data_IF_854142642639
#
_entry.id   IF_854142642639
#
_cell.length_a   1.000
_cell.length_b   1.000
_cell.length_c   1.000
_cell.angle_alpha   90.00
_cell.angle_beta   90.00
_cell.angle_gamma   90.00
#
_symmetry.space_group_name_H-M   'P 1'
#
loop_
_entity.id
_entity.type
_entity.pdbx_description
1 polymer ?
#
# COMPACT_ATOMS: atom_id res chain seq x y z
N UNK A 1 -43.24 38.54 -21.56
CA UNK A 1 -41.82 38.51 -22.21
C UNK A 1 -41.30 37.39 -21.30
N UNK A 2 -40.50 36.42 -21.77
CA UNK A 2 -39.65 35.15 -21.36
C UNK A 2 -38.49 35.51 -20.22
N UNK A 3 -38.94 34.90 -19.08
CA UNK A 3 -37.53 34.51 -18.04
C UNK A 3 -36.93 33.43 -18.52
N UNK A 4 -35.48 34.13 -18.89
CA UNK A 4 -34.60 33.30 -19.19
C UNK A 4 -34.09 32.12 -17.83
N UNK A 5 -34.23 31.22 -17.77
CA UNK A 5 -33.70 30.13 -16.90
C UNK A 5 -31.69 30.29 -17.26
N UNK A 6 -30.74 30.83 -16.25
CA UNK A 6 -29.57 30.40 -16.47
C UNK A 6 -29.88 29.17 -15.88
N UNK A 7 -29.29 27.66 -17.20
CA UNK A 7 -28.66 25.97 -16.43
C UNK A 7 -27.12 26.96 -16.21
N UNK A 8 -26.36 26.86 -14.97
CA UNK A 8 -25.55 26.45 -14.56
C UNK A 8 -24.97 25.30 -15.00
N UNK A 9 -24.21 24.83 -15.66
CA UNK A 9 -23.10 23.78 -15.87
C UNK A 9 -22.45 23.45 -14.96
N UNK A 10 -21.99 22.92 -13.93
CA UNK A 10 -21.04 22.66 -13.15
C UNK A 10 -20.14 21.81 -14.13
N UNK A 11 -19.04 21.86 -14.56
CA UNK A 11 -18.45 21.11 -15.20
C UNK A 11 -17.11 20.76 -13.46
N UNK A 12 -18.19 19.50 -12.72
CA UNK A 12 -17.20 19.26 -11.53
C UNK A 12 -15.80 18.31 -12.77
N UNK A 13 -14.41 19.48 -12.58
CA UNK A 13 -13.02 18.79 -13.12
C UNK A 13 -13.22 17.64 -12.31
N UNK A 14 -13.31 16.58 -12.87
CA UNK A 14 -12.65 15.29 -12.20
C UNK A 14 -11.17 15.25 -11.99
N UNK A 15 -10.86 15.86 -10.58
CA UNK A 15 -9.38 15.50 -10.31
C UNK A 15 -9.20 14.03 -10.87
N UNK A 16 -8.21 13.79 -11.47
CA UNK A 16 -7.60 12.13 -11.42
C UNK A 16 -6.07 12.55 -10.63
N UNK A 17 -6.60 11.17 -9.95
CA UNK A 17 -5.51 11.08 -8.69
C UNK A 17 -4.93 9.61 -9.11
N UNK A 18 -3.46 9.06 -8.57
CA UNK A 18 -3.49 8.00 -8.26
C UNK A 18 -4.20 6.82 -8.23
N UNK A 19 -4.50 5.86 -9.17
CA UNK A 19 -5.81 5.12 -9.57
C UNK A 19 -5.23 4.10 -9.04
N UNK A 20 -6.61 2.97 -9.26
CA UNK A 20 -6.38 1.58 -9.07
C UNK A 20 -6.86 0.67 -9.78
N UNK A 21 -5.98 0.36 -10.24
CA UNK A 21 -6.19 -0.94 -11.22
C UNK A 21 -7.45 -1.53 -11.41
N UNK A 22 -7.67 -2.04 -12.85
CA UNK A 22 -8.83 -3.12 -12.92
C UNK A 22 -8.44 -4.48 -13.60
N UNK A 23 -7.31 -4.33 -14.30
CA UNK A 23 -6.70 -5.74 -14.81
C UNK A 23 -6.95 -7.18 -14.36
N UNK A 24 -6.50 -7.18 -12.71
CA UNK A 24 -6.16 -8.24 -11.99
C UNK A 24 -6.93 -7.32 -10.49
N UNK A 25 -8.29 -8.32 -10.00
CA UNK A 25 -8.80 -8.26 -8.87
C UNK A 25 -8.16 -8.12 -7.87
N UNK A 26 -8.54 -6.93 -6.87
CA UNK A 26 -7.84 -7.30 -5.62
C UNK A 26 -8.33 -8.10 -4.62
N UNK A 27 -8.09 -9.08 -4.13
CA UNK A 27 -8.56 -9.89 -3.08
C UNK A 27 -8.16 -10.01 -2.04
N UNK A 28 -8.06 -9.67 -0.65
CA UNK A 28 -7.46 -9.68 0.44
C UNK A 28 -7.45 -10.67 1.09
N UNK A 29 -6.63 -11.64 1.42
CA UNK A 29 -6.63 -12.75 2.33
C UNK A 29 -6.93 -12.24 3.47
N UNK A 30 -7.98 -13.58 4.26
CA UNK A 30 -8.26 -13.29 5.27
C UNK A 30 -7.80 -13.56 6.36
N UNK A 31 -8.06 -12.97 7.65
CA UNK A 31 -7.04 -13.01 8.70
C UNK A 31 -7.84 -12.37 9.75
N UNK A 32 -8.13 -13.69 10.56
CA UNK A 32 -8.63 -13.39 12.36
C UNK A 32 -8.18 -13.02 13.37
N UNK A 33 -8.27 -12.25 14.25
CA UNK A 33 -7.47 -11.97 15.43
C UNK A 33 -8.53 -12.25 16.56
N UNK A 34 -7.63 -11.63 18.03
CA UNK A 34 -8.84 -11.37 18.92
C UNK A 34 -8.94 -10.12 19.38
N UNK A 35 -9.94 -9.67 20.19
CA UNK A 35 -10.28 -8.47 20.58
C UNK A 35 -10.43 -8.73 22.18
N UNK A 36 -9.63 -8.89 23.56
CA UNK A 36 -9.74 -8.85 24.85
C UNK A 36 -10.29 -8.11 25.37
N UNK A 37 -11.08 -8.63 26.52
CA UNK A 37 -11.97 -7.32 27.48
C UNK A 37 -11.37 -7.83 28.70
N UNK A 38 -11.29 -9.00 28.84
CA UNK A 38 -10.67 -9.49 30.67
C UNK A 38 -9.88 -10.88 30.14
N UNK A 39 -8.74 -11.49 31.37
CA UNK A 39 -8.13 -12.72 30.97
C UNK A 39 -9.20 -13.84 30.44
N UNK A 40 -8.86 -14.34 29.79
CA UNK A 40 -9.71 -15.62 28.59
C UNK A 40 -11.07 -14.87 28.05
N UNK A 41 -11.64 -13.96 28.39
CA UNK A 41 -12.59 -13.36 27.62
C UNK A 41 -11.79 -12.46 26.36
N UNK A 42 -11.95 -13.21 24.93
CA UNK A 42 -11.72 -12.79 23.96
C UNK A 42 -12.98 -13.20 23.09
N UNK A 43 -12.91 -12.49 21.84
CA UNK A 43 -13.72 -12.37 21.20
C UNK A 43 -13.21 -12.45 19.04
N UNK A 44 -13.44 -13.46 18.51
CA UNK A 44 -12.41 -13.22 17.29
C UNK A 44 -12.80 -12.28 16.28
N UNK A 45 -12.33 -11.31 15.57
CA UNK A 45 -12.35 -10.55 14.75
C UNK A 45 -12.03 -11.18 13.71
N UNK A 46 -12.78 -10.46 12.58
CA UNK A 46 -12.42 -11.01 11.07
C UNK A 46 -12.25 -9.94 10.61
N UNK A 47 -10.95 -10.29 10.25
CA UNK A 47 -11.00 -9.17 9.10
C UNK A 47 -9.83 -9.68 7.92
N UNK A 48 -8.83 -9.38 7.17
CA UNK A 48 -7.79 -9.28 6.11
C UNK A 48 -6.40 -8.38 6.35
N UNK A 49 -5.38 -8.84 5.36
CA UNK A 49 -4.08 -8.01 4.57
C UNK A 49 -4.56 -7.20 3.36
N UNK A 50 -3.51 -6.44 3.34
CA UNK A 50 -3.02 -5.79 2.36
C UNK A 50 -1.96 -5.78 2.19
N UNK A 51 -1.69 -5.79 0.64
CA UNK A 51 0.01 -5.77 0.49
C UNK A 51 0.12 -4.01 0.22
N UNK A 52 1.17 -3.42 0.74
CA UNK A 52 2.10 -2.48 0.25
C UNK A 52 1.83 -1.78 -0.99
N UNK A 53 1.79 -0.20 -1.20
CA UNK A 53 1.65 0.03 -2.69
C UNK A 53 2.96 -0.27 -3.31
N UNK A 54 3.66 -0.34 -2.92
CA UNK A 54 5.16 -0.41 -3.24
C UNK A 54 6.00 -2.01 -4.36
N UNK A 55 5.16 -2.51 -3.75
CA UNK A 55 5.22 -4.16 -4.23
C UNK A 55 4.40 -3.52 -5.21
N UNK A 56 3.37 -3.60 -6.17
CA UNK A 56 2.23 -3.20 -6.61
C UNK A 56 2.67 -3.23 -8.18
N UNK A 57 2.09 -3.57 -9.28
CA UNK A 57 2.36 -3.31 -10.61
C UNK A 57 1.47 -1.91 -10.49
N UNK A 58 2.42 -1.43 -11.11
CA UNK A 58 2.28 0.41 -11.40
C UNK A 58 2.35 0.41 -13.19
N UNK A 59 0.76 0.64 -13.58
CA UNK A 59 1.03 1.24 -14.82
C UNK A 59 -0.12 1.74 -15.39
N UNK A 60 0.33 2.07 -16.77
CA UNK A 60 -1.08 2.93 -17.08
C UNK A 60 -2.57 3.02 -16.89
N UNK A 61 -3.38 3.82 -16.67
CA UNK A 61 -4.40 3.80 -15.99
C UNK A 61 -5.65 2.98 -17.89
N UNK A 62 -4.93 3.33 -18.91
CA UNK A 62 -5.71 2.31 -19.95
C UNK A 62 -5.13 1.21 -20.97
N UNK A 63 -4.14 0.86 -19.77
CA UNK A 63 -3.53 -0.19 -20.61
C UNK A 63 -3.06 -0.68 -19.81
N UNK A 64 -1.56 -1.36 -19.98
CA UNK A 64 -0.72 -2.33 -19.52
C UNK A 64 0.82 -1.84 -19.58
N UNK A 65 1.17 -0.45 -20.34
CA UNK A 65 2.20 -0.03 -20.08
C UNK A 65 2.83 0.71 -18.69
N UNK A 66 4.21 -0.12 -18.55
CA UNK A 66 4.64 0.11 -17.09
C UNK A 66 4.71 1.91 -16.61
N UNK A 67 4.17 2.33 -15.74
CA UNK A 67 4.89 3.70 -15.15
C UNK A 67 5.52 3.12 -14.29
N UNK A 68 6.10 2.31 -13.73
CA UNK A 68 7.47 1.81 -13.02
C UNK A 68 7.49 0.59 -13.33
N UNK A 69 9.20 0.22 -13.89
CA UNK A 69 9.62 -1.11 -13.90
C UNK A 69 11.25 -1.41 -13.98
N UNK A 70 11.59 -2.42 -13.36
CA UNK A 70 12.94 -2.25 -12.40
C UNK A 70 13.10 -1.43 -11.44
N UNK A 71 13.76 -0.62 -11.41
CA UNK A 71 13.96 0.62 -10.63
C UNK A 71 13.91 2.25 -11.04
N UNK A 72 12.79 2.10 -12.37
CA UNK A 72 12.65 3.17 -13.01
C UNK A 72 11.64 3.32 -13.73
N UNK A 73 11.32 4.75 -13.26
CA UNK A 73 9.82 5.35 -14.07
C UNK A 73 10.01 5.88 -15.86
N UNK A 74 8.60 5.47 -16.04
CA UNK A 74 8.32 6.16 -17.46
C UNK A 74 8.02 7.48 -17.68
N UNK A 75 9.14 8.11 -18.10
CA UNK A 75 9.20 9.44 -18.16
C UNK A 75 7.69 10.26 -19.61
N UNK A 76 7.71 9.12 -20.25
CA UNK A 76 6.27 9.60 -21.08
C UNK A 76 5.24 9.66 -20.16
N UNK A 77 5.05 8.32 -19.59
CA UNK A 77 3.54 8.40 -18.55
C UNK A 77 4.13 9.43 -16.90
N UNK A 78 5.08 9.69 -16.70
CA UNK A 78 5.77 10.40 -15.30
C UNK A 78 6.10 11.73 -15.85
N UNK A 79 6.05 12.75 -16.54
CA UNK A 79 6.94 13.71 -17.00
C UNK A 79 6.49 14.59 -15.45
N UNK A 80 5.95 14.67 -14.70
CA UNK A 80 6.16 15.21 -13.41
C UNK A 80 4.87 14.23 -12.09
N UNK A 81 5.01 14.82 -11.33
CA UNK A 81 4.63 13.69 -10.08
C UNK A 81 3.14 13.65 -9.78
N UNK A 82 2.21 14.97 -10.51
CA UNK A 82 0.97 14.79 -10.27
C UNK A 82 0.14 13.97 -11.17
N UNK A 83 1.30 14.39 -12.78
CA UNK A 83 0.51 13.86 -14.45
C UNK A 83 0.85 12.40 -13.81
N UNK A 84 1.96 11.58 -13.26
CA UNK A 84 2.01 10.33 -13.19
C UNK A 84 1.34 10.02 -12.26
N UNK A 85 1.07 10.15 -11.13
CA UNK A 85 -0.28 10.04 -10.13
C UNK A 85 -1.68 9.69 -11.12
N UNK A 86 -1.70 10.74 -12.15
CA UNK A 86 -2.97 10.52 -12.81
C UNK A 86 -3.13 9.31 -13.76
N UNK A 87 -1.88 8.97 -14.42
CA UNK A 87 -1.96 8.62 -15.71
C UNK A 87 -1.74 7.16 -15.25
N UNK A 88 -1.11 6.73 -13.94
CA UNK A 88 -0.84 5.62 -13.32
C UNK A 88 -2.02 5.11 -12.45
N UNK A 89 -1.80 3.68 -12.23
CA UNK A 89 -2.45 3.07 -11.78
C UNK A 89 -1.77 2.18 -10.79
N UNK A 90 -2.20 1.65 -9.49
CA UNK A 90 -2.15 0.23 -8.62
C UNK A 90 -3.00 -0.72 -8.69
N UNK A 91 -2.53 -1.91 -9.59
CA UNK A 91 -3.01 -2.99 -9.45
C UNK A 91 -3.31 -4.30 -8.97
N UNK A 92 -3.91 -4.52 -8.68
CA UNK A 92 -4.63 -5.82 -7.53
C UNK A 92 -3.69 -6.91 -7.68
N UNK A 93 -3.29 -8.06 -6.82
CA UNK A 93 -2.29 -8.90 -6.74
C UNK A 93 -2.47 -10.32 -6.78
N UNK A 94 -1.79 -11.14 -6.97
CA UNK A 94 -1.70 -12.79 -6.75
C UNK A 94 -0.59 -12.91 -5.37
N UNK A 95 -1.40 -12.50 -4.40
CA UNK A 95 -0.70 -12.85 -3.17
C UNK A 95 -0.12 -14.21 -2.84
N UNK A 96 -0.43 -15.14 -3.34
CA UNK A 96 -0.13 -16.68 -3.09
C UNK A 96 1.24 -16.45 -4.51
N UNK A 97 0.80 -16.74 -5.35
CA UNK A 97 2.00 -17.08 -6.68
C UNK A 97 2.61 -15.95 -7.13
N UNK A 98 2.22 -14.61 -6.99
CA UNK A 98 3.49 -13.63 -7.12
C UNK A 98 4.40 -13.26 -5.35
N UNK A 99 3.65 -12.93 -4.67
CA UNK A 99 3.99 -12.77 -3.42
C UNK A 99 4.58 -13.63 -2.08
N UNK A 100 4.01 -14.83 -2.53
CA UNK A 100 4.36 -15.92 -1.31
C UNK A 100 3.86 -15.60 0.16
N UNK A 101 2.37 -14.76 0.18
CA UNK A 101 1.78 -14.15 1.45
C UNK A 101 0.44 -15.30 1.08
N UNK A 102 0.95 -16.12 2.40
CA UNK A 102 -0.58 -16.86 2.85
C UNK A 102 -1.49 -16.82 3.98
N UNK A 103 -2.55 -17.15 4.06
CA UNK A 103 -3.19 -16.95 5.34
C UNK A 103 -3.96 -18.46 5.53
N UNK A 104 -3.96 -18.53 7.30
CA UNK A 104 -4.67 -19.28 7.54
C UNK A 104 -5.63 -19.47 8.97
N UNK A 105 -6.72 -19.04 9.31
CA UNK A 105 -7.31 -18.29 10.56
C UNK A 105 -7.09 -17.26 11.14
N UNK A 106 -6.05 -17.45 12.07
CA UNK A 106 -4.71 -15.94 12.53
C UNK A 106 -3.49 -16.22 12.58
N UNK A 107 -3.14 -17.12 11.60
CA UNK A 107 -1.80 -17.03 10.98
C UNK A 107 -1.46 -16.61 9.52
N UNK A 108 -0.38 -15.81 9.56
CA UNK A 108 -0.18 -14.95 8.30
C UNK A 108 1.66 -15.70 7.94
N UNK A 109 1.83 -16.12 6.73
CA UNK A 109 2.89 -16.41 6.55
C UNK A 109 3.38 -15.40 5.52
N UNK A 110 4.78 -15.10 5.50
CA UNK A 110 5.48 -13.86 4.33
C UNK A 110 6.54 -14.77 4.28
N UNK A 111 6.60 -15.14 2.46
CA UNK A 111 8.16 -15.86 2.04
C UNK A 111 9.11 -14.94 1.92
N UNK A 112 10.20 -15.00 1.82
CA UNK A 112 11.32 -14.07 1.51
C UNK A 112 11.33 -13.87 0.19
N UNK A 113 11.50 -14.84 -0.53
CA UNK A 113 11.46 -14.88 -1.65
C UNK A 113 10.73 -15.81 -2.54
N UNK A 114 9.84 -15.19 -3.35
CA UNK A 114 8.62 -16.01 -4.36
C UNK A 114 9.30 -16.07 -5.65
N UNK A 115 9.70 -16.79 -6.54
CA UNK A 115 9.73 -17.21 -8.07
C UNK A 115 8.52 -17.21 -8.79
N UNK A 116 8.12 -16.49 -9.52
CA UNK A 116 7.17 -17.03 -10.23
C UNK A 116 7.56 -16.59 -12.15
N UNK A 117 6.39 -16.85 -12.42
CA UNK A 117 6.55 -16.83 -13.93
C UNK A 117 7.22 -15.58 -14.74
N UNK A 118 7.10 -14.41 -14.39
CA UNK A 118 7.64 -13.52 -14.80
C UNK A 118 9.01 -12.60 -13.98
N UNK A 119 9.11 -13.19 -13.09
CA UNK A 119 10.21 -12.64 -12.45
C UNK A 119 10.45 -13.25 -11.06
N UNK A 120 11.05 -12.51 -10.03
CA UNK A 120 10.92 -13.12 -8.59
C UNK A 120 10.83 -12.16 -8.04
N UNK A 121 9.89 -12.18 -7.13
CA UNK A 121 9.34 -11.24 -5.68
C UNK A 121 10.35 -11.09 -4.38
N UNK A 122 10.87 -10.00 -3.67
CA UNK A 122 11.93 -10.01 -2.75
C UNK A 122 11.46 -9.19 -1.67
N UNK A 123 10.95 -9.94 -0.63
CA UNK A 123 10.22 -9.24 0.73
C UNK A 123 9.00 -8.76 0.55
N UNK A 124 8.16 -8.42 1.48
CA UNK A 124 7.09 -7.96 1.66
C UNK A 124 6.52 -7.20 2.43
N UNK A 125 5.67 -6.05 2.62
CA UNK A 125 4.80 -5.41 4.21
C UNK A 125 3.74 -5.44 3.50
N UNK A 126 2.79 -6.05 4.79
CA UNK A 126 1.14 -5.75 4.53
C UNK A 126 1.28 -5.08 5.58
N UNK A 127 -0.79 -4.93 5.54
CA UNK A 127 -1.02 -4.03 6.79
C UNK A 127 -2.38 -5.06 6.90
N UNK A 128 -2.75 -4.76 8.34
CA UNK A 128 -4.23 -5.15 9.01
C UNK A 128 -5.47 -4.13 8.18
N UNK A 129 -6.73 -4.90 7.39
CA UNK A 129 -7.85 -4.49 7.01
C UNK A 129 -8.91 -4.23 8.02
N UNK A 130 -9.49 -3.56 8.83
CA UNK A 130 -11.08 -3.49 9.23
C UNK A 130 -11.48 -3.77 8.28
N UNK A 131 -12.01 -3.41 7.16
CA UNK A 131 -12.74 -3.76 6.38
C UNK A 131 -12.26 -3.01 4.68
N UNK A 132 -12.86 -3.43 3.73
CA UNK A 132 -12.09 -3.01 2.09
C UNK A 132 -11.37 -1.82 2.15
N UNK A 133 -12.17 -1.04 3.06
CA UNK A 133 -11.26 0.12 2.49
C UNK A 133 -10.53 1.12 3.48
N UNK A 134 -10.50 0.65 4.94
CA UNK A 134 -9.98 0.84 5.89
C UNK A 134 -8.70 -0.57 7.09
N UNK A 135 -7.85 0.22 6.87
CA UNK A 135 -7.38 -0.12 8.00
C UNK A 135 -7.47 -0.17 9.78
N UNK A 136 -7.09 -1.42 9.95
CA UNK A 136 -7.29 -1.74 11.43
C UNK A 136 -6.25 -0.81 12.28
N UNK A 137 -7.19 0.46 12.83
CA UNK A 137 -6.43 1.22 13.63
C UNK A 137 -6.56 0.93 15.34
N UNK A 138 -5.13 0.88 15.76
CA UNK A 138 -4.71 -0.03 17.44
C UNK A 138 -4.40 1.68 18.51
N UNK A 139 -5.72 1.75 18.86
CA UNK A 139 -5.08 2.79 20.24
C UNK A 139 -4.47 2.17 21.58
N UNK A 140 -2.88 2.10 21.11
CA UNK A 140 -2.24 0.75 22.63
C UNK A 140 -1.94 1.74 23.57
N UNK A 141 -2.19 2.70 23.58
CA UNK A 141 -2.03 3.74 25.28
C UNK A 141 -2.96 2.68 26.27
N UNK A 142 -2.37 2.75 27.18
CA UNK A 142 -3.08 1.44 28.19
C UNK A 142 -4.13 0.23 27.85
N UNK A 143 -3.36 -0.44 27.08
CA UNK A 143 -3.80 -1.60 26.24
C UNK A 143 -2.39 -2.70 26.18
N UNK A 144 -2.99 -3.88 25.98
CA UNK A 144 -2.01 -4.96 25.74
C UNK A 144 -2.00 -5.72 24.44
N UNK A 145 -0.97 -5.91 23.87
CA UNK A 145 -1.10 -6.48 22.04
C UNK A 145 0.29 -7.78 22.33
N UNK A 146 -0.21 -8.70 21.80
CA UNK A 146 0.14 -9.80 22.11
C UNK A 146 0.20 -10.77 20.55
N UNK A 147 0.65 -11.37 20.26
CA UNK A 147 1.18 -12.51 19.25
C UNK A 147 2.39 -13.70 19.04
N UNK A 148 1.86 -14.57 18.74
CA UNK A 148 3.05 -15.59 18.30
C UNK A 148 3.63 -15.54 17.11
N UNK A 149 4.28 -16.12 16.83
CA UNK A 149 5.94 -15.69 15.83
C UNK A 149 6.60 -16.79 15.60
N UNK A 150 6.71 -17.27 14.49
CA UNK A 150 8.03 -18.84 14.40
C UNK A 150 8.89 -17.94 12.97
N UNK A 151 10.03 -17.41 13.80
CA UNK A 151 11.33 -16.95 13.22
C UNK A 151 12.53 -18.25 13.10
N UNK A 152 11.78 -19.80 13.19
CA UNK A 152 13.09 -20.16 13.39
C UNK A 152 13.58 -20.56 11.82
N UNK A 153 13.12 -20.01 10.55
CA UNK A 153 13.34 -20.14 9.45
C UNK A 153 14.00 -18.70 8.84
N UNK A 154 14.24 -17.85 9.91
CA UNK A 154 14.67 -16.49 9.52
C UNK A 154 16.42 -16.62 9.86
N UNK A 155 16.90 -16.43 8.61
CA UNK A 155 18.48 -16.55 8.71
C UNK A 155 19.30 -15.53 9.66
N UNK A 156 20.00 -15.06 9.79
CA UNK A 156 21.05 -13.91 9.84
C UNK A 156 21.00 -13.01 8.64
N UNK A 157 20.81 -11.74 8.55
CA UNK A 157 20.56 -10.85 7.80
C UNK A 157 19.32 -10.63 7.01
N UNK A 158 18.08 -11.23 7.46
CA UNK A 158 16.92 -10.95 7.60
C UNK A 158 16.20 -10.40 8.97
N UNK A 159 14.96 -9.73 7.98
CA UNK A 159 14.55 -9.22 9.78
C UNK A 159 12.67 -9.69 9.37
N UNK A 160 11.72 -9.75 10.23
CA UNK A 160 10.71 -10.72 9.91
C UNK A 160 9.91 -9.43 11.45
N UNK A 161 9.09 -7.73 10.62
CA UNK A 161 9.11 -7.05 11.79
C UNK A 161 7.56 -7.03 11.86
N UNK A 162 7.05 -7.04 12.87
CA UNK A 162 5.89 -6.15 13.46
C UNK A 162 5.74 -5.43 14.11
N UNK A 163 5.31 -4.35 13.80
CA UNK A 163 5.45 -3.39 14.23
C UNK A 163 4.16 -1.74 13.69
N UNK A 164 3.73 -1.02 14.77
CA UNK A 164 3.44 0.07 14.53
C UNK A 164 3.26 1.27 13.93
N UNK A 165 2.31 2.02 12.82
CA UNK A 165 3.01 3.50 12.23
C UNK A 165 1.95 4.18 12.75
N UNK A 166 2.11 5.64 12.64
CA UNK A 166 0.78 6.93 12.42
C UNK A 166 0.14 7.14 11.20
N UNK A 167 0.03 5.87 9.94
CA UNK A 167 -0.47 6.56 8.91
C UNK A 167 -2.13 6.79 9.32
N UNK A 168 -2.54 6.74 8.23
CA UNK A 168 -3.79 7.37 8.02
C UNK A 168 -4.72 6.30 7.75
N UNK A 169 -6.30 5.66 8.29
CA UNK A 169 -6.87 4.87 8.52
C UNK A 169 -7.35 4.53 7.08
N UNK A 170 -7.77 5.24 5.84
CA UNK A 170 -7.99 5.01 4.58
C UNK A 170 -6.80 5.62 3.49
N UNK A 171 -5.33 5.21 4.10
CA UNK A 171 -4.53 5.33 3.39
C UNK A 171 -4.03 6.86 2.67
N UNK A 172 -4.86 7.55 3.44
CA UNK A 172 -4.78 9.20 3.05
C UNK A 172 -5.76 9.65 2.11
N UNK A 173 -6.31 8.96 1.57
CA UNK A 173 -7.96 9.32 0.38
C UNK A 173 -8.63 10.64 0.80
N UNK A 174 -8.92 11.01 2.26
CA UNK A 174 -9.91 12.04 2.65
C UNK A 174 -8.39 13.03 2.74
N UNK A 175 -7.21 13.12 3.46
CA UNK A 175 -6.45 14.10 3.43
C UNK A 175 -5.80 14.45 1.98
N UNK A 176 -5.67 13.45 0.86
CA UNK A 176 -5.14 13.72 -0.25
C UNK A 176 -6.08 13.46 -1.26
N UNK A 177 -6.54 14.05 -2.10
CA UNK A 177 -7.27 13.78 -3.17
C UNK A 177 -6.57 13.45 -4.47
N UNK A 178 -5.72 13.50 -4.45
CA UNK A 178 -4.59 12.64 -5.87
C UNK A 178 -4.43 11.35 -5.35
N UNK A 179 -4.94 10.90 -4.09
CA UNK A 179 -4.99 9.30 -3.44
C UNK A 179 -6.46 8.78 -4.50
N UNK A 180 -6.72 8.29 -4.82
CA UNK A 180 -7.77 6.81 -5.04
C UNK A 180 -7.71 5.80 -5.16
N UNK A 181 -6.79 5.25 -4.85
CA UNK A 181 -6.66 3.92 -4.47
C UNK A 181 -6.81 3.93 -2.92
N UNK A 182 -5.97 4.05 -2.09
CA UNK A 182 -6.12 4.57 -0.58
C UNK A 182 -5.87 2.66 0.75
N UNK A 183 -6.41 2.34 1.66
CA UNK A 183 -6.11 1.57 2.38
C UNK A 183 -6.11 -0.14 1.32
N UNK A 184 -7.18 0.33 0.73
CA UNK A 184 -7.77 -0.97 -0.49
C UNK A 184 -6.13 -1.24 -1.08
N UNK A 185 -5.54 -0.67 -1.27
CA UNK A 185 -4.46 -0.91 -1.84
C UNK A 185 -3.11 -0.46 -1.38
N UNK A 186 -2.99 -0.36 -0.02
CA UNK A 186 -1.71 -0.76 0.86
C UNK A 186 -1.02 0.91 0.60
N UNK A 187 -1.98 2.32 0.07
CA UNK A 187 -1.33 3.06 0.09
C UNK A 187 -1.19 3.87 1.65
N UNK A 188 -0.54 5.30 1.14
CA UNK A 188 0.08 6.28 2.91
C UNK A 188 0.98 5.57 3.90
N UNK A 189 1.77 4.86 3.53
CA UNK A 189 2.82 4.46 4.40
C UNK A 189 3.59 5.22 4.65
N UNK A 190 4.11 5.08 6.13
CA UNK A 190 5.15 6.34 6.51
C UNK A 190 6.43 5.52 7.62
N UNK A 191 7.04 5.71 8.10
CA UNK A 191 7.77 5.49 9.57
C UNK A 191 8.52 6.33 10.00
N UNK A 192 9.49 6.23 11.00
CA UNK A 192 10.41 7.12 11.24
C UNK A 192 11.74 7.67 10.74
N UNK A 193 11.98 6.28 9.78
CA UNK A 193 12.90 6.86 9.18
C UNK A 193 12.83 8.01 7.82
N UNK A 194 11.51 8.45 7.20
CA UNK A 194 11.18 9.40 6.53
C UNK A 194 11.71 9.00 4.87
N UNK A 195 11.28 6.99 4.72
CA UNK A 195 11.60 6.55 3.57
C UNK A 195 11.40 6.92 2.02
N UNK A 196 12.22 7.13 1.45
CA UNK A 196 12.46 8.04 -0.29
C UNK A 196 11.88 6.96 -0.84
N UNK A 197 12.00 5.78 -0.82
CA UNK A 197 11.84 4.80 -1.43
C UNK A 197 10.61 4.38 -2.19
N UNK A 198 9.31 5.26 -1.36
CA UNK A 198 8.12 5.30 -1.43
C UNK A 198 7.84 5.68 -2.81
N UNK A 199 6.71 5.24 -3.63
CA UNK A 199 6.85 5.70 -4.93
C UNK A 199 5.37 6.24 -5.05
N UNK A 200 4.59 6.80 -4.03
CA UNK A 200 3.52 7.57 -3.86
C UNK A 200 3.24 8.13 -2.76
N UNK A 201 3.56 9.39 -2.81
CA UNK A 201 3.51 9.76 -1.14
C UNK A 201 2.13 11.20 -1.24
N UNK A 202 1.42 11.49 -0.75
CA UNK A 202 0.57 12.82 -0.23
C UNK A 202 -0.40 12.82 -1.80
N UNK A 203 -0.60 11.42 -2.63
CA UNK A 203 -1.34 11.30 -3.73
C UNK A 203 -0.72 11.94 -4.90
N UNK A 204 0.83 12.47 -4.84
CA UNK A 204 1.33 12.07 -6.20
C UNK A 204 2.47 11.21 -5.87
N UNK A 205 3.23 10.70 -7.11
CA UNK A 205 4.01 9.99 -7.38
C UNK A 205 5.47 10.44 -6.97
N UNK A 206 6.30 9.78 -6.47
CA UNK A 206 8.24 10.16 -6.20
C UNK A 206 8.83 9.88 -7.15
N UNK A 207 7.94 10.52 -8.59
CA UNK A 207 8.86 10.13 -9.82
C UNK A 207 10.04 11.41 -10.31
N UNK A 208 9.83 12.56 -10.14
CA UNK A 208 10.77 13.61 -10.30
C UNK A 208 12.15 13.61 -9.35
N UNK A 209 13.33 13.34 -9.78
CA UNK A 209 14.53 13.14 -9.26
C UNK A 209 14.68 12.12 -8.57
N UNK A 210 14.01 10.93 -9.40
CA UNK A 210 14.08 9.36 -8.82
C UNK A 210 15.64 8.93 -9.01
N UNK A 211 16.42 8.25 -8.02
CA UNK A 211 17.47 7.50 -8.39
C UNK A 211 17.68 6.20 -8.02
N UNK A 212 17.80 5.41 -9.12
CA UNK A 212 18.10 4.57 -8.84
C UNK A 212 18.64 3.58 -8.05
N UNK A 213 18.39 2.62 -7.61
CA UNK A 213 19.79 1.99 -6.01
C UNK A 213 20.28 1.14 -7.11
N UNK A 214 21.89 1.35 -6.88
CA UNK A 214 22.88 0.71 -7.60
C UNK A 214 22.63 -0.77 -7.01
N UNK A 215 22.35 -1.01 -5.96
CA UNK A 215 22.01 -2.54 -4.77
C UNK A 215 20.75 -3.42 -5.02
N UNK A 216 19.87 -2.38 -5.64
CA UNK A 216 18.31 -2.96 -5.28
C UNK A 216 18.34 -3.16 -6.85
N UNK A 217 17.50 -4.10 -7.96
CA UNK A 217 16.78 -3.63 -9.02
C UNK A 217 15.97 -3.10 -9.27
N UNK A 218 14.87 -3.09 -8.04
CA UNK A 218 13.39 -3.07 -8.23
C UNK A 218 13.09 -1.82 -6.87
N UNK A 219 14.23 -0.89 -6.70
CA UNK A 219 13.98 0.17 -5.74
C UNK A 219 15.04 1.45 -6.50
N UNK A 220 14.52 2.96 -5.68
CA UNK A 220 15.54 3.80 -5.83
C UNK A 220 14.74 4.83 -4.95
N UNK A 221 15.23 6.33 -5.27
CA UNK A 221 14.62 7.18 -4.57
C UNK A 221 14.28 8.52 -4.66
N UNK A 222 12.97 8.63 -4.36
CA UNK A 222 12.54 10.21 -5.10
C UNK A 222 12.75 11.64 -3.94
N UNK A 223 12.38 12.40 -4.87
CA UNK A 223 12.99 13.84 -3.98
C UNK A 223 12.52 13.76 -2.48
N UNK A 224 10.94 13.11 -2.28
CA UNK A 224 10.11 12.73 -1.26
C UNK A 224 10.28 11.81 0.07
N UNK A 225 10.15 12.07 0.97
CA UNK A 225 10.30 10.89 2.25
C UNK A 225 8.84 11.00 2.83
N UNK A 226 8.48 9.76 3.67
CA UNK A 226 7.08 9.67 4.10
C UNK A 226 7.21 10.05 5.82
N UNK A 227 7.01 10.35 6.69
CA UNK A 227 7.60 10.47 7.99
C UNK A 227 6.35 10.14 8.68
N UNK A 228 6.31 9.55 9.90
CA UNK A 228 5.45 9.38 10.70
C UNK A 228 5.83 8.70 12.18
N UNK A 229 5.45 8.75 13.33
CA UNK A 229 5.58 8.12 14.41
C UNK A 229 5.63 6.77 14.54
N UNK A 230 6.62 5.95 14.79
CA UNK A 230 6.86 4.36 14.90
C UNK A 230 7.23 4.04 15.72
N UNK A 231 6.53 2.96 16.45
CA UNK A 231 6.66 2.03 17.25
C UNK A 231 6.79 0.31 16.79
N UNK A 232 8.63 0.09 17.13
CA UNK A 232 8.54 -1.07 16.55
C UNK A 232 8.11 -2.35 18.38
N UNK A 233 7.71 -3.04 17.95
CA UNK A 233 7.04 -4.13 19.19
C UNK A 233 8.23 -5.03 19.51
#
# INVERSE_FOLDING_TARGET
MHRQLALLSSLAALARAQQAGTLQAENHPRLTWQECTAQGSCTTVDGSIVLDSNWRWVHDVNGSENCYEGNTWNEALCPDNVACAQNCALEGVDYEGTYGITTNGGSLTLKYVTEHQYGTNIGSRVYLLEDENNYKMFNLLNREFSFDVDVSNLPCGLNGALYFVSMDQDGGTGRFPGNAAGAKYGTGYCDSQCARDIKFINGEANAEGWVPNPDDENAGVGNYGACCPEMDI
#
